data_IF_459593963777
#
_entry.id   IF_459593963777
#
_cell.length_a   1.000
_cell.length_b   1.000
_cell.length_c   1.000
_cell.angle_alpha   90.00
_cell.angle_beta   90.00
_cell.angle_gamma   90.00
#
_symmetry.space_group_name_H-M   'P 1'
#
loop_
_entity.id
_entity.type
_entity.pdbx_description
1 polymer ?
#
# COMPACT_ATOMS: atom_id res chain seq x y z
N UNK A 1 -11.12 12.16 1.62
CA UNK A 1 -10.28 13.30 1.52
C UNK A 1 -10.80 14.68 1.81
N UNK A 2 -12.38 15.05 1.62
CA UNK A 2 -13.00 16.38 1.78
C UNK A 2 -13.25 16.26 3.77
N UNK A 3 -13.65 15.08 3.83
CA UNK A 3 -14.05 15.40 5.31
C UNK A 3 -12.86 15.86 6.22
N UNK A 4 -11.87 14.68 5.99
CA UNK A 4 -10.54 15.21 6.85
C UNK A 4 -9.81 16.58 6.55
N UNK A 5 -10.13 17.52 5.60
CA UNK A 5 -9.86 18.97 5.55
C UNK A 5 -11.10 19.42 6.30
N UNK A 6 -11.87 19.23 6.26
CA UNK A 6 -13.04 19.89 7.53
C UNK A 6 -12.78 19.62 8.58
N UNK A 7 -12.62 18.06 9.22
CA UNK A 7 -11.78 18.26 10.43
C UNK A 7 -10.78 18.82 10.98
N UNK A 8 -9.71 19.12 10.08
CA UNK A 8 -8.60 20.22 10.24
C UNK A 8 -8.64 21.37 10.57
N UNK A 9 -9.66 21.86 9.33
CA UNK A 9 -10.12 22.90 9.53
C UNK A 9 -10.82 23.22 10.64
N UNK A 10 -12.01 22.62 11.33
CA UNK A 10 -12.23 22.34 12.81
C UNK A 10 -11.57 22.65 14.10
N UNK A 11 -10.51 21.75 13.69
CA UNK A 11 -9.27 21.26 14.47
C UNK A 11 -8.74 22.32 15.12
N UNK A 12 -7.97 23.08 13.51
CA UNK A 12 -7.58 24.53 14.03
C UNK A 12 -7.94 25.63 14.04
N UNK A 13 -9.26 25.86 14.12
CA UNK A 13 -9.94 27.06 14.03
C UNK A 13 -9.46 28.01 12.54
N UNK A 14 -9.43 27.39 11.63
CA UNK A 14 -9.02 27.90 10.50
C UNK A 14 -10.91 27.86 9.73
N UNK A 15 -10.38 28.82 8.34
CA UNK A 15 -11.72 28.62 7.50
C UNK A 15 -11.51 28.07 6.34
N UNK A 16 -12.67 27.33 6.10
CA UNK A 16 -12.67 25.93 4.79
C UNK A 16 -12.11 26.24 3.93
N UNK A 17 -12.40 27.49 3.06
CA UNK A 17 -11.90 27.77 2.03
C UNK A 17 -10.48 27.76 2.06
N UNK A 18 -9.62 28.13 3.09
CA UNK A 18 -8.34 28.54 3.10
C UNK A 18 -7.44 26.77 2.72
N UNK A 19 -8.12 25.89 3.19
CA UNK A 19 -7.54 24.19 3.16
C UNK A 19 -8.25 23.57 1.90
N UNK A 20 -9.25 24.36 1.50
CA UNK A 20 -10.03 23.61 -0.26
C UNK A 20 -8.59 24.62 -1.12
N UNK A 21 -8.55 25.76 -0.69
CA UNK A 21 -7.58 26.74 -1.98
C UNK A 21 -6.49 25.85 -1.71
N UNK A 22 -5.65 25.76 -0.25
CA UNK A 22 -4.57 24.94 -0.18
C UNK A 22 -3.97 23.68 -0.76
N UNK A 23 -5.45 23.08 -0.82
CA UNK A 23 -5.02 21.40 -1.50
C UNK A 23 -5.22 21.51 -3.21
N UNK A 24 -6.03 22.72 -3.91
CA UNK A 24 -5.35 22.81 -5.09
C UNK A 24 -4.60 23.26 -5.46
N UNK A 25 -3.80 24.03 -4.71
CA UNK A 25 -1.83 24.43 -5.22
C UNK A 25 -1.47 23.35 -4.86
N UNK A 26 -1.74 22.29 -3.74
CA UNK A 26 -0.56 21.20 -3.34
C UNK A 26 -0.78 20.17 -4.15
N UNK A 27 -2.40 19.61 -4.69
CA UNK A 27 -3.16 18.76 -5.17
C UNK A 27 -2.91 17.39 -4.24
N UNK A 28 -2.49 17.19 -2.84
CA UNK A 28 -2.21 16.37 -1.84
C UNK A 28 -2.71 16.36 -0.89
N UNK A 29 -4.03 16.01 -0.41
CA UNK A 29 -4.96 16.26 1.08
C UNK A 29 -3.57 15.79 2.62
N UNK A 30 -2.69 14.80 2.49
CA UNK A 30 -2.37 14.78 3.39
C UNK A 30 -1.18 15.55 3.90
N UNK A 31 -0.44 15.76 2.79
CA UNK A 31 0.28 17.27 2.95
C UNK A 31 0.12 18.14 3.39
N UNK A 32 -1.67 18.91 2.62
CA UNK A 32 -2.08 19.83 3.11
C UNK A 32 -2.75 20.23 4.52
N UNK A 33 -3.24 18.71 5.05
CA UNK A 33 -3.56 18.76 6.27
C UNK A 33 -1.56 18.76 7.03
N UNK A 34 -1.30 18.12 7.27
CA UNK A 34 0.20 18.26 7.86
C UNK A 34 0.70 19.26 7.49
N UNK A 35 0.70 20.19 6.89
CA UNK A 35 0.95 21.84 7.17
C UNK A 35 0.80 22.81 7.42
N UNK A 36 -1.00 22.51 7.21
CA UNK A 36 -2.12 23.42 8.06
C UNK A 36 -1.22 23.50 9.66
N UNK A 37 -1.17 21.90 10.24
CA UNK A 37 -0.48 22.30 11.54
C UNK A 37 0.86 22.26 11.80
N UNK A 38 1.04 23.43 11.20
CA UNK A 38 2.78 24.18 10.88
C UNK A 38 3.89 22.94 11.89
N UNK A 39 5.21 23.81 12.20
CA UNK A 39 5.89 23.01 12.89
C UNK A 39 6.07 22.23 14.17
N UNK A 40 5.40 20.96 14.41
CA UNK A 40 4.70 20.78 15.46
C UNK A 40 6.03 19.66 15.69
N UNK A 41 6.47 19.74 16.88
CA UNK A 41 6.94 18.23 17.50
C UNK A 41 5.67 17.26 18.42
N UNK A 42 5.80 16.15 17.95
CA UNK A 42 4.96 15.28 18.43
C UNK A 42 5.27 14.98 20.10
N UNK A 43 4.34 14.46 20.76
CA UNK A 43 4.31 14.48 22.30
C UNK A 43 4.66 12.38 22.27
N UNK A 44 4.07 11.93 21.04
CA UNK A 44 3.67 10.51 21.23
C UNK A 44 4.39 10.62 19.60
N UNK A 45 5.02 8.92 19.16
CA UNK A 45 5.32 8.20 18.31
C UNK A 45 3.89 7.08 18.04
N UNK A 46 3.57 6.94 17.28
CA UNK A 46 3.23 5.91 17.10
C UNK A 46 3.48 4.61 15.96
N UNK A 47 3.81 3.56 16.80
CA UNK A 47 4.42 2.41 15.54
C UNK A 47 3.27 1.99 14.18
N UNK A 48 3.52 1.93 13.21
CA UNK A 48 2.91 1.86 11.49
C UNK A 48 2.09 0.88 12.14
N UNK A 49 2.12 -0.48 12.96
CA UNK A 49 1.64 -1.62 13.20
C UNK A 49 0.47 -0.95 14.15
N UNK A 50 0.25 -0.57 14.78
CA UNK A 50 -0.55 -0.54 15.72
C UNK A 50 -1.74 0.59 15.00
N UNK A 51 -1.29 1.79 13.81
CA UNK A 51 -2.14 2.23 12.99
C UNK A 51 -2.71 1.63 12.27
N UNK A 52 -2.36 0.52 11.54
CA UNK A 52 -2.58 -0.76 10.65
C UNK A 52 -3.85 -1.54 11.71
N UNK A 53 -3.44 -2.33 12.75
CA UNK A 53 -4.75 -3.01 13.31
C UNK A 53 -5.60 -2.26 14.07
N UNK A 54 -5.62 -0.93 13.92
CA UNK A 54 -6.90 0.20 14.41
C UNK A 54 -7.40 -0.33 13.18
N UNK A 55 -7.26 0.18 12.44
CA UNK A 55 -7.82 0.82 10.84
C UNK A 55 -8.53 -0.80 10.47
N UNK A 56 -7.48 -1.86 10.59
CA UNK A 56 -8.57 -2.95 10.58
C UNK A 56 -9.76 -3.42 11.40
N UNK A 57 -9.53 -3.15 12.92
CA UNK A 57 -10.47 -3.19 13.71
C UNK A 57 -11.65 -2.76 13.62
N UNK A 58 -11.27 -1.57 13.08
CA UNK A 58 -12.30 -0.03 13.26
C UNK A 58 -12.81 0.55 11.93
N UNK A 59 -12.64 -0.82 11.10
CA UNK A 59 -12.92 -0.57 9.57
C UNK A 59 -14.82 -0.42 9.20
N UNK A 60 -15.60 -0.76 10.01
CA UNK A 60 -16.69 -0.82 10.29
C UNK A 60 -17.37 0.17 11.00
N UNK A 61 -16.66 0.65 12.03
CA UNK A 61 -17.11 1.66 13.02
C UNK A 61 -17.75 3.05 12.05
N UNK A 62 -18.80 3.70 13.10
CA UNK A 62 -19.06 5.36 12.64
C UNK A 62 -18.30 5.73 12.23
N UNK A 63 -18.97 6.88 11.34
CA UNK A 63 -17.67 8.40 11.27
C UNK A 63 -17.80 9.01 12.00
N UNK A 64 -18.29 9.05 13.11
CA UNK A 64 -17.86 9.96 14.35
C UNK A 64 -17.05 9.15 15.45
N UNK A 65 -16.85 8.20 15.46
CA UNK A 65 -16.00 7.32 16.43
C UNK A 65 -14.43 7.48 15.81
N UNK A 66 -14.49 7.30 13.80
CA UNK A 66 -13.28 7.19 13.17
C UNK A 66 -12.71 8.98 13.53
N UNK A 67 -13.71 9.82 13.33
CA UNK A 67 -13.05 11.55 13.18
C UNK A 67 -12.45 11.18 14.66
N UNK A 68 -13.56 11.28 15.98
CA UNK A 68 -12.70 11.74 17.03
C UNK A 68 -11.26 10.86 17.15
N UNK A 69 -10.63 9.50 16.51
CA UNK A 69 -9.85 9.04 17.23
C UNK A 69 -8.31 10.02 16.00
N UNK A 70 -8.95 10.08 15.00
CA UNK A 70 -8.02 11.07 13.96
C UNK A 70 -8.07 12.48 14.34
N UNK A 71 -8.66 12.83 15.27
CA UNK A 71 -8.15 14.31 15.73
C UNK A 71 -7.68 13.70 17.17
N UNK A 72 -7.46 12.66 17.89
CA UNK A 72 -6.80 12.30 18.71
C UNK A 72 -5.55 12.22 18.84
N UNK A 73 -5.25 11.44 17.38
CA UNK A 73 -4.06 11.13 16.75
C UNK A 73 -2.90 12.49 16.35
N UNK A 74 -3.55 13.10 15.37
CA UNK A 74 -3.47 14.33 15.45
C UNK A 74 -2.37 15.80 16.36
N UNK A 75 -3.76 15.78 17.28
CA UNK A 75 -3.29 16.67 18.64
C UNK A 75 -1.70 15.80 19.13
N UNK A 76 -1.43 14.59 19.38
CA UNK A 76 0.17 14.05 19.46
C UNK A 76 1.13 13.72 18.98
N UNK A 77 0.59 14.39 17.17
CA UNK A 77 2.25 14.09 16.09
C UNK A 77 2.96 15.10 15.82
N UNK A 78 3.50 14.63 15.47
CA UNK A 78 4.47 15.48 14.51
C UNK A 78 4.00 16.07 13.25
N UNK A 79 4.03 17.09 12.80
CA UNK A 79 3.76 17.34 11.21
C UNK A 79 4.08 16.34 10.59
N UNK A 80 5.25 15.56 10.70
CA UNK A 80 5.62 14.42 9.80
C UNK A 80 4.86 13.47 10.16
N UNK A 81 4.52 12.41 11.32
CA UNK A 81 3.91 11.77 11.87
C UNK A 81 2.26 12.15 11.19
N UNK A 82 1.74 13.18 11.17
CA UNK A 82 0.49 13.56 10.78
C UNK A 82 0.44 13.14 9.23
N UNK A 83 1.40 13.84 8.61
CA UNK A 83 1.74 13.33 6.71
C UNK A 83 1.70 12.07 6.73
N UNK A 84 2.10 10.88 7.58
CA UNK A 84 2.43 9.74 7.40
C UNK A 84 1.13 9.23 7.30
N UNK A 85 0.34 9.48 9.01
CA UNK A 85 -0.81 8.60 8.99
C UNK A 85 -1.77 9.47 7.84
N UNK A 86 -1.81 10.50 7.13
CA UNK A 86 -2.90 10.68 6.86
C UNK A 86 -2.63 9.56 4.87
N UNK A 87 -1.57 9.42 5.04
CA UNK A 87 -1.41 8.66 3.80
C UNK A 87 -1.88 7.16 4.06
N UNK A 88 -1.68 6.99 5.38
CA UNK A 88 -1.85 5.23 5.44
C UNK A 88 -3.88 5.45 5.60
N UNK A 89 -4.30 6.58 6.35
CA UNK A 89 -6.11 6.78 5.87
C UNK A 89 -6.39 6.68 4.85
N UNK A 90 -5.68 7.11 3.58
CA UNK A 90 -6.11 7.31 2.29
C UNK A 90 -5.88 6.14 1.51
N UNK A 91 -5.31 5.15 1.86
CA UNK A 91 -5.25 3.71 1.37
C UNK A 91 -4.07 3.77 0.28
N UNK A 92 -3.77 4.95 0.03
CA UNK A 92 -2.89 5.37 -1.39
C UNK A 92 -1.31 6.19 -1.06
N UNK A 93 -0.41 5.27 -0.91
CA UNK A 93 0.64 5.72 -0.52
C UNK A 93 1.57 5.79 -1.77
N UNK A 94 1.37 6.62 -2.41
CA UNK A 94 2.28 7.41 -3.90
C UNK A 94 3.23 8.02 -3.67
N UNK A 95 4.01 6.67 -3.41
CA UNK A 95 6.13 7.19 -4.20
C UNK A 95 6.64 7.19 -5.20
N UNK A 96 6.07 6.86 -6.17
CA UNK A 96 6.76 6.76 -7.52
C UNK A 96 7.43 5.38 -7.65
N UNK A 97 7.80 4.55 -6.07
CA UNK A 97 8.12 3.34 -6.74
C UNK A 97 6.90 2.20 -7.06
N UNK A 98 7.27 1.39 -7.83
CA UNK A 98 6.54 0.13 -8.34
C UNK A 98 6.51 -0.99 -7.20
N UNK A 99 5.92 -1.50 -7.19
CA UNK A 99 5.92 -2.93 -6.33
C UNK A 99 6.92 -4.23 -6.49
N UNK A 100 7.21 -3.66 -7.88
CA UNK A 100 8.59 -4.74 -8.26
C UNK A 100 9.62 -4.49 -7.74
N UNK A 101 9.98 -3.02 -8.09
CA UNK A 101 11.27 -2.04 -7.58
C UNK A 101 11.47 -2.17 -5.60
N UNK A 102 10.02 -2.31 -5.16
CA UNK A 102 10.67 -2.82 -3.69
C UNK A 102 10.39 -3.92 -3.41
N UNK A 103 10.02 -4.97 -4.03
CA UNK A 103 10.35 -6.69 -4.05
C UNK A 103 11.95 -6.46 -4.92
N UNK A 104 12.33 -5.68 -5.42
CA UNK A 104 14.20 -6.01 -5.89
C UNK A 104 15.09 -5.52 -4.85
N UNK A 105 14.40 -4.55 -4.34
CA UNK A 105 14.91 -3.62 -3.24
C UNK A 105 15.54 -4.33 -1.87
N UNK A 106 14.47 -4.69 -1.08
CA UNK A 106 14.50 -5.86 -0.29
C UNK A 106 15.12 -7.25 -0.40
N UNK A 107 14.74 -7.67 -2.01
CA UNK A 107 16.08 -8.78 -2.23
C UNK A 107 17.34 -8.98 -2.64
N UNK A 108 17.48 -7.11 -2.23
CA UNK A 108 18.96 -6.85 -2.71
C UNK A 108 19.48 -7.06 -0.63
N UNK A 109 18.75 -6.67 0.20
CA UNK A 109 18.85 -6.23 1.31
C UNK A 109 19.01 -7.55 2.01
N UNK A 110 17.88 -8.51 2.03
CA UNK A 110 17.95 -9.36 2.58
C UNK A 110 18.67 -10.59 1.86
N UNK A 111 19.05 -10.56 1.00
CA UNK A 111 20.05 -11.34 0.32
C UNK A 111 18.81 -12.69 -0.42
N UNK A 112 17.70 -12.29 -0.54
CA UNK A 112 16.53 -13.57 -0.69
C UNK A 112 16.37 -13.00 -2.54
N UNK A 113 15.90 -14.42 -3.42
CA UNK A 113 15.05 -13.68 -4.42
C UNK A 113 14.06 -12.73 -4.52
N UNK A 114 13.88 -11.56 -5.71
CA UNK A 114 12.53 -10.98 -5.16
C UNK A 114 11.33 -11.93 -6.24
N UNK A 115 11.50 -12.77 -6.78
CA UNK A 115 10.18 -13.47 -7.41
C UNK A 115 9.74 -14.18 -5.79
N UNK A 116 10.61 -14.56 -4.96
CA UNK A 116 9.85 -15.36 -3.33
C UNK A 116 9.48 -14.25 -2.51
N UNK A 117 9.92 -12.81 -2.78
CA UNK A 117 9.52 -11.85 -1.85
C UNK A 117 8.70 -11.37 -2.56
N UNK A 118 8.09 -11.61 -4.20
CA UNK A 118 6.92 -10.93 -4.40
C UNK A 118 5.64 -11.91 -4.36
N UNK A 119 6.11 -13.32 -4.24
CA UNK A 119 4.93 -14.45 -4.12
C UNK A 119 4.59 -14.29 -2.40
N UNK A 120 5.53 -14.42 -1.40
CA UNK A 120 5.46 -14.04 0.05
C UNK A 120 4.40 -12.52 0.41
N UNK A 121 4.38 -11.58 -0.38
CA UNK A 121 3.40 -10.58 0.13
C UNK A 121 2.10 -10.62 -1.18
N UNK A 122 2.20 -11.76 -1.89
CA UNK A 122 0.68 -12.04 -2.14
C UNK A 122 -0.65 -12.35 -1.32
N UNK A 123 0.37 -13.62 -0.21
CA UNK A 123 -0.18 -14.42 0.86
C UNK A 123 -1.31 -12.95 1.89
N UNK A 124 -1.85 -13.36 2.53
CA UNK A 124 -2.68 -12.41 3.14
C UNK A 124 -1.78 -12.74 4.65
N UNK A 125 -1.27 -11.49 5.43
CA UNK A 125 -0.36 -11.15 6.33
C UNK A 125 -0.61 -9.98 7.48
N UNK A 126 -0.35 -10.63 8.68
CA UNK A 126 -0.87 -9.65 9.65
C UNK A 126 0.34 -8.15 9.85
N UNK A 127 -0.09 -7.35 10.24
CA UNK A 127 1.12 -6.41 10.23
C UNK A 127 1.41 -6.26 12.08
N UNK A 128 2.63 -6.98 12.04
CA UNK A 128 3.10 -7.54 12.83
C UNK A 128 4.61 -7.80 12.96
N UNK A 129 5.58 -7.88 13.66
CA UNK A 129 6.76 -7.88 13.67
C UNK A 129 7.26 -9.48 13.02
N UNK A 130 6.74 -10.53 13.83
CA UNK A 130 6.93 -11.75 13.62
C UNK A 130 6.40 -11.98 12.07
N UNK A 131 5.27 -12.24 11.64
CA UNK A 131 5.07 -12.23 10.27
C UNK A 131 5.81 -11.48 9.25
N UNK A 132 6.06 -9.94 9.58
CA UNK A 132 7.37 -9.40 9.37
C UNK A 132 8.59 -9.85 8.60
N UNK A 133 9.16 -10.23 9.88
CA UNK A 133 10.28 -11.10 9.92
C UNK A 133 10.57 -12.22 8.92
N UNK A 134 9.53 -13.32 8.95
CA UNK A 134 9.13 -14.24 7.73
C UNK A 134 8.90 -13.66 6.87
N UNK A 135 8.52 -13.02 5.99
CA UNK A 135 8.58 -12.43 4.86
C UNK A 135 10.19 -12.48 4.23
N UNK A 136 11.09 -12.35 5.21
CA UNK A 136 12.32 -11.85 4.68
C UNK A 136 13.76 -12.98 5.60
N UNK A 137 12.59 -14.07 6.07
CA UNK A 137 13.50 -15.65 6.30
C UNK A 137 14.19 -16.51 5.14
N UNK A 138 15.30 -16.70 5.34
CA UNK A 138 15.91 -17.59 4.12
C UNK A 138 15.45 -19.09 4.30
N UNK A 139 14.61 -19.23 5.52
CA UNK A 139 14.16 -20.86 5.76
C UNK A 139 13.34 -21.25 4.98
N UNK A 140 13.13 -21.98 4.24
CA UNK A 140 12.21 -22.36 3.36
C UNK A 140 10.68 -23.43 4.21
N UNK A 141 10.64 -22.84 5.11
CA UNK A 141 10.04 -23.37 6.14
C UNK A 141 9.31 -22.91 6.25
N UNK A 142 8.08 -23.76 5.76
CA UNK A 142 6.35 -23.84 5.36
C UNK A 142 5.85 -22.73 4.68
N UNK A 143 6.08 -23.03 3.55
CA UNK A 143 5.50 -22.32 2.37
C UNK A 143 4.58 -23.02 2.21
N UNK A 144 3.61 -22.61 2.73
CA UNK A 144 1.81 -23.11 2.63
C UNK A 144 1.60 -23.13 0.82
N UNK A 145 1.73 -24.23 0.29
CA UNK A 145 1.82 -24.39 -1.10
C UNK A 145 0.60 -23.96 -1.56
N UNK A 146 -0.33 -23.07 -0.55
CA UNK A 146 -1.73 -22.59 -1.43
C UNK A 146 -1.39 -21.54 -1.50
N UNK A 147 -0.64 -20.44 -1.93
CA UNK A 147 -0.81 -19.05 -2.05
C UNK A 147 -0.63 -19.23 -3.42
N UNK A 148 -1.96 -17.83 -3.77
CA UNK A 148 -2.01 -17.80 -5.01
C UNK A 148 -0.32 -17.13 -6.03
N UNK A 149 0.14 -17.65 -7.71
CA UNK A 149 1.14 -17.47 -8.03
C UNK A 149 1.12 -15.86 -8.29
N UNK A 150 1.45 -15.10 -8.88
CA UNK A 150 1.92 -14.02 -9.81
C UNK A 150 1.22 -13.95 -11.03
N UNK A 151 0.27 -13.36 -11.73
CA UNK A 151 -0.12 -13.54 -13.11
C UNK A 151 0.90 -13.31 -14.15
N UNK A 152 0.60 -13.90 -14.72
CA UNK A 152 2.27 -13.71 -15.68
C UNK A 152 1.37 -12.15 -16.62
N UNK A 153 1.80 -11.46 -16.89
CA UNK A 153 2.03 -9.93 -17.91
C UNK A 153 2.41 -10.67 -19.12
N UNK A 154 1.86 -10.08 -20.14
CA UNK A 154 2.15 -10.18 -21.65
C UNK A 154 3.08 -9.19 -21.84
N UNK A 155 4.18 -9.42 -22.79
CA UNK A 155 4.92 -8.34 -23.15
C UNK A 155 4.72 -8.53 -24.34
N UNK A 156 4.87 -6.96 -25.06
CA UNK A 156 4.42 -6.61 -26.18
C UNK A 156 5.74 -7.53 -27.42
N UNK A 157 4.84 -8.13 -28.42
CA UNK A 157 5.91 -8.68 -29.36
C UNK A 157 6.58 -7.55 -30.26
N UNK A 158 8.11 -7.70 -30.29
CA UNK A 158 8.29 -6.37 -31.57
C UNK A 158 8.69 -6.95 -32.56
N UNK A 159 7.75 -5.81 -33.59
CA UNK A 159 8.24 -6.25 -35.05
C UNK A 159 9.49 -6.04 -35.65
N UNK A 160 9.44 -7.00 -36.78
CA UNK A 160 8.52 -7.55 -37.55
C UNK A 160 7.84 -9.37 -36.82
N UNK A 161 6.68 -9.68 -36.87
CA UNK A 161 6.58 -10.88 -36.40
C UNK A 161 6.90 -12.36 -36.74
N UNK A 162 7.27 -12.12 -38.25
CA UNK A 162 7.82 -13.19 -39.11
C UNK A 162 9.24 -13.48 -38.87
N UNK A 163 9.82 -12.31 -37.80
CA UNK A 163 11.51 -12.67 -37.50
C UNK A 163 11.39 -13.41 -35.70
N UNK A 164 9.86 -13.47 -35.36
CA UNK A 164 9.39 -13.37 -33.38
C UNK A 164 8.84 -14.97 -33.91
N UNK A 165 8.26 -15.07 -34.58
CA UNK A 165 7.67 -16.59 -35.34
C UNK A 165 8.32 -17.38 -35.84
N UNK A 166 9.35 -17.95 -35.42
CA UNK A 166 10.10 -18.82 -36.39
C UNK A 166 9.84 -20.21 -36.24
N UNK A 167 9.81 -20.27 -35.50
CA UNK A 167 9.10 -21.52 -34.61
C UNK A 167 7.63 -21.45 -34.03
N UNK A 168 6.49 -22.40 -34.83
CA UNK A 168 5.67 -22.40 -34.31
C UNK A 168 4.65 -23.33 -33.06
N UNK A 169 6.14 -24.02 -32.84
CA UNK A 169 6.08 -25.32 -31.80
C UNK A 169 6.14 -24.41 -30.17
N UNK A 170 6.73 -23.30 -30.52
CA UNK A 170 7.11 -22.14 -29.48
C UNK A 170 6.51 -21.32 -28.95
N UNK A 171 5.33 -21.14 -29.44
CA UNK A 171 3.91 -20.23 -29.00
C UNK A 171 2.90 -20.92 -28.95
N UNK A 172 2.20 -20.30 -27.76
CA UNK A 172 0.79 -20.75 -27.62
C UNK A 172 0.17 -19.48 -27.88
N UNK A 173 -1.36 -19.67 -29.05
CA UNK A 173 -2.02 -18.95 -29.02
C UNK A 173 -3.34 -19.14 -27.94
N UNK A 174 -4.17 -17.90 -27.65
CA UNK A 174 -5.29 -17.69 -27.10
C UNK A 174 -5.81 -16.75 -27.28
N UNK A 175 -6.90 -16.87 -26.64
CA UNK A 175 -8.31 -15.58 -26.95
C UNK A 175 -7.92 -14.85 -25.74
N UNK A 176 -7.56 -13.78 -25.72
CA UNK A 176 -7.25 -12.73 -24.80
C UNK A 176 -8.87 -12.06 -24.60
N UNK A 177 -9.32 -12.96 -23.29
CA UNK A 177 -10.34 -12.56 -22.58
C UNK A 177 -10.32 -11.13 -22.26
N UNK A 178 -11.26 -10.26 -21.60
CA UNK A 178 -11.54 -9.50 -21.06
C UNK A 178 -11.92 -9.62 -20.10
N UNK A 179 -11.53 -9.98 -18.39
CA UNK A 179 -12.41 -10.27 -17.50
C UNK A 179 -11.40 -10.08 -16.60
N UNK A 180 -12.13 -10.54 -14.78
CA UNK A 180 -11.58 -10.25 -13.75
C UNK A 180 -10.54 -11.87 -14.10
N UNK A 181 -9.31 -12.11 -13.19
CA UNK A 181 -7.89 -12.66 -13.41
C UNK A 181 -8.69 -13.43 -12.03
N UNK A 182 -8.59 -14.68 -11.96
CA UNK A 182 -8.60 -15.69 -10.48
C UNK A 182 -7.90 -17.08 -10.96
N UNK A 183 -6.99 -17.31 -9.73
CA UNK A 183 -6.86 -18.84 -9.43
C UNK A 183 -7.55 -19.34 -8.38
N UNK A 184 -7.68 -20.70 -9.09
CA UNK A 184 -7.97 -21.77 -8.55
C UNK A 184 -6.77 -22.59 -7.67
N UNK A 185 -6.23 -23.00 -6.61
CA UNK A 185 -5.31 -23.51 -5.96
C UNK A 185 -5.55 -24.42 -5.26
N UNK A 186 -5.86 -25.97 -5.73
CA UNK A 186 -5.95 -27.26 -4.71
C UNK A 186 -4.71 -28.09 -4.81
N UNK A 187 -4.27 -28.22 -3.73
CA UNK A 187 -2.68 -29.33 -3.74
C UNK A 187 -3.46 -30.15 -2.38
N UNK A 188 -2.99 -31.16 -2.29
CA UNK A 188 -2.74 -32.36 -1.58
C UNK A 188 -2.07 -31.69 -0.32
N UNK A 189 -2.15 -31.23 1.35
CA UNK A 189 -1.22 -31.00 1.80
C UNK A 189 -0.82 -32.56 2.84
#
# INVERSE_FOLDING_TARGET
>A
GKNLREWCAQQLDLPQWLLDESYEALGDNSETIALSFGSKSGSKSLELHHICNYLIAHKTDELAAKKQWILECWSQFSSEDIYTFNKCLGGGIRIGASKKNVCKALAQLYGIDSETIEHRLLATWQPDLPTFNNLFSKDKLNEINVRPYPFFLASPISLPLSKTLESQDDWIIEPKWDGIRAQLVNRKV
#
